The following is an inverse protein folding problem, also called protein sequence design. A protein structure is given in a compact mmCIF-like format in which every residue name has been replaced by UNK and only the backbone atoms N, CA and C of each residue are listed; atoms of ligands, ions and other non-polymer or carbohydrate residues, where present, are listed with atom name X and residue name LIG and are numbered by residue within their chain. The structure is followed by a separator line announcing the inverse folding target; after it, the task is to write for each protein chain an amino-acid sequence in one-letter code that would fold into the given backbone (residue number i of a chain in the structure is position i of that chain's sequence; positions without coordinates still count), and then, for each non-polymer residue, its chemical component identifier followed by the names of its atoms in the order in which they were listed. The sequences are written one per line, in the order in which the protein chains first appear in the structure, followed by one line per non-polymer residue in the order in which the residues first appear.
data_IF_543155801554
#
_entry.id   IF_543155801554
#
_cell.length_a   1.000
_cell.length_b   1.000
_cell.length_c   1.000
_cell.angle_alpha   90.00
_cell.angle_beta   90.00
_cell.angle_gamma   90.00
#
_symmetry.space_group_name_H-M   'P 1'
#
loop_
_entity.id
_entity.type
_entity.pdbx_description
1 polymer ?
#
# COMPACT_ATOMS: atom_id res chain seq x y z
N UNK A 1 17.79 7.88 -19.45
CA UNK A 1 16.29 8.80 -19.03
C UNK A 1 14.79 7.40 -19.11
N UNK A 2 15.18 6.85 -17.78
CA UNK A 2 13.52 6.27 -17.10
C UNK A 2 12.80 6.94 -17.07
N UNK A 3 11.75 7.06 -17.61
CA UNK A 3 10.21 7.76 -17.02
C UNK A 3 9.87 6.99 -16.10
N UNK A 4 9.76 7.26 -14.53
CA UNK A 4 9.16 6.83 -13.67
C UNK A 4 7.54 7.65 -14.01
N UNK A 5 6.93 6.92 -14.89
CA UNK A 5 5.51 6.61 -14.86
C UNK A 5 4.83 6.75 -13.65
N UNK A 6 4.07 7.67 -13.23
CA UNK A 6 3.16 7.26 -12.18
C UNK A 6 1.76 6.78 -13.26
N UNK A 7 1.55 5.98 -12.89
CA UNK A 7 -0.23 5.12 -12.98
C UNK A 7 -1.12 5.26 -12.38
N UNK A 8 -1.83 6.02 -12.17
CA UNK A 8 -2.86 6.41 -11.24
C UNK A 8 -4.42 5.46 -11.55
N UNK A 9 -4.98 4.27 -11.08
CA UNK A 9 -6.46 3.69 -11.34
C UNK A 9 -7.36 3.92 -10.28
N UNK A 10 -8.02 4.04 -10.38
CA UNK A 10 -9.74 4.49 -9.79
C UNK A 10 -10.43 3.47 -9.74
N UNK A 11 -11.09 2.39 -9.17
CA UNK A 11 -12.35 1.43 -9.58
C UNK A 11 -12.98 1.31 -8.11
N UNK A 12 -14.05 0.83 -8.35
CA UNK A 12 -15.18 0.69 -7.26
C UNK A 12 -14.73 -1.07 -6.66
N UNK A 13 -14.03 -1.70 -7.34
CA UNK A 13 -13.79 -3.40 -7.21
C UNK A 13 -12.98 -3.23 -6.04
N UNK A 14 -13.13 -4.23 -4.94
CA UNK A 14 -12.09 -4.34 -3.88
C UNK A 14 -11.25 -4.68 -4.65
N UNK A 15 -9.77 -4.40 -3.65
CA UNK A 15 -8.03 -4.87 -4.02
C UNK A 15 -8.28 -5.85 -4.12
N UNK A 16 -8.65 -6.57 -3.26
CA UNK A 16 -8.84 -8.14 -2.80
C UNK A 16 -9.51 -9.18 -4.26
N UNK A 17 -9.89 -8.72 -4.85
CA UNK A 17 -10.95 -9.02 -6.13
C UNK A 17 -10.12 -9.22 -7.28
N UNK A 18 -9.59 -8.05 -6.96
CA UNK A 18 -8.31 -7.41 -8.48
C UNK A 18 -6.96 -7.91 -8.08
N UNK A 19 -6.27 -8.32 -7.52
CA UNK A 19 -5.16 -8.61 -7.38
C UNK A 19 -4.78 -10.07 -6.48
N UNK A 20 -3.78 -11.00 -6.58
CA UNK A 20 -3.26 -11.93 -6.15
C UNK A 20 -3.24 -11.80 -4.74
N UNK A 21 -3.71 -12.57 -3.84
CA UNK A 21 -3.86 -12.33 -2.35
C UNK A 21 -2.28 -12.66 -1.54
N UNK A 22 -1.85 -13.80 -2.46
CA UNK A 22 -0.20 -13.93 -2.08
C UNK A 22 0.57 -12.86 -2.05
N UNK A 23 0.54 -11.74 -2.72
CA UNK A 23 1.15 -10.42 -2.79
C UNK A 23 0.58 -9.44 -2.20
N UNK A 24 0.09 -9.42 -1.40
CA UNK A 24 -0.93 -8.31 -0.54
C UNK A 24 -0.31 -8.32 0.94
N UNK A 25 0.33 -7.21 1.24
CA UNK A 25 0.38 -6.96 2.26
C UNK A 25 -0.15 -5.29 2.64
N UNK A 26 -1.03 -5.77 3.66
CA UNK A 26 -1.39 -4.60 4.32
C UNK A 26 -0.22 -3.74 5.59
N UNK A 27 -0.50 -2.50 5.01
CA UNK A 27 0.51 -1.68 6.00
C UNK A 27 -0.50 -0.84 6.48
N UNK A 28 -0.35 -1.50 8.05
CA UNK A 28 -0.92 -0.81 9.62
C UNK A 28 -0.35 -0.76 10.74
N UNK A 29 -0.07 0.46 11.12
CA UNK A 29 0.27 0.44 12.27
C UNK A 29 0.50 -0.14 13.61
N UNK A 30 -0.78 -1.05 13.47
CA UNK A 30 -0.95 -2.07 14.45
C UNK A 30 -0.38 -3.33 14.26
N UNK A 31 -0.09 -3.66 13.51
CA UNK A 31 0.46 -4.58 12.75
C UNK A 31 1.94 -4.77 13.68
N UNK A 32 2.07 -6.45 14.50
CA UNK A 32 3.28 -6.83 14.69
C UNK A 32 4.50 -7.12 14.86
N UNK A 33 4.53 -7.16 12.96
CA UNK A 33 4.97 -7.50 11.96
C UNK A 33 5.90 -6.46 11.73
N UNK A 34 7.41 -5.69 11.60
CA UNK A 34 8.07 -5.14 11.41
C UNK A 34 8.50 -4.99 9.79
N UNK A 35 7.90 -4.17 9.10
CA UNK A 35 8.43 -4.50 7.71
C UNK A 35 10.15 -4.14 7.22
N UNK A 36 11.05 -5.18 7.15
CA UNK A 36 12.16 -4.36 7.15
C UNK A 36 12.90 -3.99 5.75
N UNK A 37 12.15 -4.66 4.89
CA UNK A 37 12.39 -4.34 3.07
C UNK A 37 11.65 -4.34 2.31
N UNK A 38 11.56 -4.00 1.58
CA UNK A 38 11.07 -3.47 0.13
C UNK A 38 10.73 -4.63 -0.71
N UNK A 39 9.89 -5.40 -0.97
CA UNK A 39 9.71 -5.79 -1.92
C UNK A 39 8.81 -5.50 -3.73
N UNK A 40 9.53 -5.55 -4.68
CA UNK A 40 8.85 -4.73 -5.41
C UNK A 40 7.97 -5.74 -6.19
N UNK A 41 8.12 -7.51 -6.30
CA UNK A 41 7.03 -8.32 -6.40
C UNK A 41 5.46 -7.87 -5.60
N UNK A 42 5.67 -7.50 -4.29
CA UNK A 42 4.78 -7.22 -3.62
C UNK A 42 3.67 -6.11 -4.06
N UNK A 43 2.35 -6.33 -3.52
CA UNK A 43 1.47 -4.98 -3.44
C UNK A 43 1.05 -4.67 -2.02
N UNK A 44 1.65 -3.38 -1.98
CA UNK A 44 1.38 -2.77 -0.42
C UNK A 44 -0.33 -2.16 -0.50
N UNK A 45 -0.85 -2.09 0.35
CA UNK A 45 -2.26 -1.66 0.83
C UNK A 45 -2.04 -0.57 1.86
N UNK A 46 -2.27 0.40 1.43
CA UNK A 46 -2.51 1.46 2.57
C UNK A 46 -4.11 1.85 2.80
N UNK A 47 -4.25 2.40 3.84
CA UNK A 47 -5.52 3.40 3.99
C UNK A 47 -5.48 4.63 4.16
N UNK A 48 -5.58 5.48 4.09
CA UNK A 48 -6.12 7.08 3.92
C UNK A 48 -6.12 7.62 5.11
N UNK A 49 -7.00 6.91 6.07
CA UNK A 49 -6.89 7.45 7.59
C UNK A 49 -5.35 7.52 8.19
N UNK A 50 -4.60 6.14 8.42
CA UNK A 50 -3.74 6.20 8.47
C UNK A 50 -2.55 6.98 8.23
N UNK A 51 -2.47 7.66 6.58
CA UNK A 51 -1.52 8.77 6.14
C UNK A 51 -2.11 9.91 7.15
N UNK A 52 -3.46 10.57 7.34
CA UNK A 52 -3.74 11.52 7.88
C UNK A 52 -3.54 11.40 9.44
N UNK A 53 -3.26 10.57 10.06
CA UNK A 53 -2.67 10.45 11.45
C UNK A 53 -1.28 10.63 11.97
N UNK A 54 -0.25 11.14 10.43
CA UNK A 54 1.27 11.18 10.49
C UNK A 54 1.13 12.55 10.33
N UNK A 55 0.02 13.74 9.57
CA UNK A 55 0.06 14.60 9.21
C UNK A 55 -0.20 15.68 9.99
N UNK A 56 -1.18 15.22 11.47
CA UNK A 56 -1.51 15.93 12.36
C UNK A 56 -0.65 15.81 13.52
N UNK A 57 0.15 15.34 13.88
CA UNK A 57 1.78 15.30 14.73
C UNK A 57 2.70 15.60 13.86
N UNK A 58 3.09 16.46 13.54
CA UNK A 58 3.95 17.03 12.73
C UNK A 58 3.53 18.96 12.98
#
# INVERSE_FOLDING_TARGET
PHEHSTYFHSTRDLYIDLFDKDRLIYLTPDSSNEMTHFDHMMLFIFLEEYMMMKVKNL
#
